data_IF_515903223162
#
_entry.id   IF_515903223162
#
_cell.length_a   1.000
_cell.length_b   1.000
_cell.length_c   1.000
_cell.angle_alpha   90.00
_cell.angle_beta   90.00
_cell.angle_gamma   90.00
#
_symmetry.space_group_name_H-M   'P 1'
#
loop_
_entity.id
_entity.type
_entity.pdbx_description
1 polymer ?
#
# COMPACT_ATOMS: atom_id res chain seq x y z
N UNK A 1 -15.50 47.29 2.48
CA UNK A 1 -15.58 45.98 1.87
C UNK A 1 -15.53 44.56 2.98
N UNK A 2 -16.44 44.05 3.11
CA UNK A 2 -15.99 42.36 3.66
C UNK A 2 -15.38 41.82 2.70
N UNK A 3 -14.04 41.04 2.45
CA UNK A 3 -13.43 40.12 1.02
C UNK A 3 -14.40 38.91 1.01
N UNK A 4 -15.30 38.69 0.24
CA UNK A 4 -15.08 37.18 0.06
C UNK A 4 -14.15 35.94 -0.20
N UNK A 5 -14.41 35.15 0.86
CA UNK A 5 -13.19 34.32 0.82
C UNK A 5 -13.68 33.34 -0.67
N UNK A 6 -12.15 33.03 -1.60
CA UNK A 6 -12.19 32.60 -2.84
C UNK A 6 -11.91 30.97 -2.56
N UNK A 7 -12.56 29.75 -3.11
CA UNK A 7 -12.13 28.59 -2.95
C UNK A 7 -11.90 28.57 -3.81
N UNK A 8 -10.48 27.64 -4.60
CA UNK A 8 -10.35 26.51 -5.59
C UNK A 8 -11.55 26.07 -6.23
N UNK A 9 -11.47 26.08 -7.56
CA UNK A 9 -12.57 24.83 -8.12
C UNK A 9 -12.60 23.56 -7.98
N UNK A 10 -13.79 22.73 -7.93
CA UNK A 10 -13.60 21.49 -7.19
C UNK A 10 -14.94 20.59 -8.54
N UNK A 11 -13.78 19.86 -9.41
CA UNK A 11 -14.48 19.22 -10.36
C UNK A 11 -13.69 17.74 -10.54
N UNK A 12 -15.04 16.88 -10.20
CA UNK A 12 -14.84 15.62 -10.15
C UNK A 12 -14.75 14.50 -11.54
N UNK A 13 -15.64 15.14 -12.33
CA UNK A 13 -16.27 14.12 -13.53
C UNK A 13 -15.32 15.45 -14.70
N UNK A 14 -14.07 15.85 -14.45
CA UNK A 14 -13.64 16.60 -15.28
C UNK A 14 -12.73 15.26 -16.46
N UNK A 15 -13.45 15.77 -17.56
CA UNK A 15 -12.34 14.72 -18.73
C UNK A 15 -11.58 15.24 -19.15
N UNK A 16 -9.84 14.04 -19.10
CA UNK A 16 -9.17 14.83 -20.24
C UNK A 16 -9.03 14.25 -21.35
N UNK A 17 -8.27 14.62 -22.58
CA UNK A 17 -8.39 14.95 -23.46
C UNK A 17 -7.42 14.10 -24.21
N UNK A 18 -6.39 13.63 -23.45
CA UNK A 18 -4.85 12.95 -23.20
C UNK A 18 -4.94 11.61 -22.40
N UNK A 19 -4.90 10.47 -22.40
CA UNK A 19 -4.29 9.60 -21.67
C UNK A 19 -2.69 10.01 -20.98
N UNK A 20 -3.39 10.22 -19.40
CA UNK A 20 -1.92 10.91 -18.10
C UNK A 20 -1.35 9.96 -17.94
N UNK A 21 -0.11 10.06 -17.69
CA UNK A 21 1.00 9.21 -17.56
C UNK A 21 0.86 9.18 -16.09
N UNK A 22 0.64 7.82 -15.51
CA UNK A 22 0.37 7.68 -14.20
C UNK A 22 1.71 7.42 -13.28
N UNK A 23 3.09 7.79 -13.86
CA UNK A 23 3.95 7.75 -13.50
C UNK A 23 4.39 9.25 -12.89
N UNK A 24 3.80 10.47 -13.49
CA UNK A 24 3.57 11.47 -13.19
C UNK A 24 2.99 12.20 -11.72
N UNK A 25 2.19 11.02 -11.12
CA UNK A 25 0.96 11.16 -9.85
C UNK A 25 2.26 10.32 -9.02
N UNK A 26 3.15 9.81 -9.39
CA UNK A 26 3.72 9.12 -7.80
C UNK A 26 4.57 9.59 -7.81
N UNK A 27 5.52 10.08 -6.83
CA UNK A 27 6.67 10.86 -6.45
C UNK A 27 8.08 10.20 -7.09
N UNK A 28 9.60 10.75 -6.78
CA UNK A 28 10.38 10.44 -7.10
C UNK A 28 11.36 9.28 -6.54
N UNK A 29 10.83 10.02 -5.14
CA UNK A 29 11.36 9.42 -3.67
C UNK A 29 10.67 8.31 -3.44
N UNK A 30 9.34 8.09 -4.17
CA UNK A 30 8.17 6.56 -3.66
C UNK A 30 8.81 5.23 -3.70
N UNK A 31 8.95 4.40 -2.70
CA UNK A 31 9.76 3.11 -3.02
C UNK A 31 9.13 2.23 -3.81
N UNK A 32 7.67 2.21 -4.93
CA UNK A 32 7.84 1.34 -5.46
C UNK A 32 8.38 1.76 -7.26
N UNK A 33 9.12 3.05 -7.45
CA UNK A 33 9.83 3.21 -7.86
C UNK A 33 10.97 1.99 -7.83
N UNK A 34 11.36 2.02 -6.70
CA UNK A 34 13.01 1.87 -5.91
C UNK A 34 12.51 -0.13 -6.79
N UNK A 35 11.50 -0.59 -6.24
CA UNK A 35 10.94 -1.71 -6.39
C UNK A 35 10.91 -2.02 -7.67
N UNK A 36 10.24 -1.39 -8.98
CA UNK A 36 9.99 -1.70 -10.13
C UNK A 36 11.78 -1.61 -10.59
N UNK A 37 13.03 -0.24 -9.94
CA UNK A 37 14.15 -0.61 -10.94
C UNK A 37 14.64 -2.06 -10.85
N UNK A 38 14.74 -2.26 -9.60
CA UNK A 38 15.12 -3.58 -8.64
C UNK A 38 15.24 -4.39 -9.68
N UNK A 39 13.85 -4.83 -9.79
CA UNK A 39 12.96 -6.46 -9.99
C UNK A 39 12.82 -6.18 -11.96
N UNK A 40 13.63 -4.54 -12.09
CA UNK A 40 13.71 -5.27 -13.81
C UNK A 40 14.91 -5.71 -14.04
N UNK A 41 16.30 -5.17 -13.21
CA UNK A 41 17.20 -5.63 -13.07
C UNK A 41 17.65 -7.41 -12.65
N UNK A 42 16.59 -7.92 -12.01
CA UNK A 42 16.40 -9.44 -11.70
C UNK A 42 17.11 -10.37 -13.04
N UNK A 43 17.42 -11.16 -12.65
CA UNK A 43 17.55 -12.57 -13.47
C UNK A 43 16.85 -13.28 -13.06
N UNK A 44 15.31 -13.33 -13.34
CA UNK A 44 14.24 -14.34 -13.61
C UNK A 44 14.21 -15.10 -14.40
N UNK A 45 14.83 -16.07 -15.07
CA UNK A 45 14.71 -16.76 -15.93
C UNK A 45 14.35 -17.93 -15.74
N UNK A 46 14.44 -18.51 -14.44
CA UNK A 46 13.96 -20.39 -13.90
C UNK A 46 12.53 -19.99 -13.96
N UNK A 47 12.40 -18.91 -13.23
CA UNK A 47 10.91 -18.49 -12.91
C UNK A 47 9.78 -18.59 -14.40
N UNK A 48 10.42 -18.21 -15.38
CA UNK A 48 10.02 -18.13 -16.50
C UNK A 48 9.82 -19.33 -16.86
N UNK A 49 10.91 -20.33 -17.13
CA UNK A 49 10.85 -21.40 -17.41
C UNK A 49 9.97 -22.52 -16.98
N UNK A 50 9.81 -21.96 -15.74
CA UNK A 50 8.43 -23.23 -15.13
C UNK A 50 7.11 -22.82 -15.60
N UNK A 51 7.18 -21.33 -16.67
CA UNK A 51 5.84 -21.59 -17.44
C UNK A 51 5.91 -22.56 -18.64
N UNK A 52 4.64 -23.06 -18.48
CA UNK A 52 4.61 -24.22 -20.12
C UNK A 52 3.50 -23.06 -20.99
N UNK A 53 4.25 -22.90 -22.20
CA UNK A 53 3.38 -22.92 -23.15
C UNK A 53 2.17 -23.80 -23.20
N UNK A 54 1.13 -22.76 -24.29
CA UNK A 54 -0.74 -23.50 -24.73
C UNK A 54 -1.79 -22.71 -23.54
N UNK A 55 -2.91 -22.60 -24.51
CA UNK A 55 -4.28 -22.33 -23.36
C UNK A 55 -4.56 -20.93 -22.99
N UNK A 56 -4.65 -20.27 -22.14
CA UNK A 56 -4.63 -18.50 -22.00
C UNK A 56 -3.60 -18.09 -21.41
N UNK A 57 -3.31 -16.74 -22.10
CA UNK A 57 -2.19 -16.00 -21.60
C UNK A 57 -2.04 -16.29 -19.99
N UNK A 58 -1.09 -16.40 -20.04
CA UNK A 58 -0.49 -15.92 -18.23
C UNK A 58 0.09 -15.04 -18.39
N UNK A 59 -0.24 -14.02 -17.08
CA UNK A 59 0.38 -12.55 -16.47
C UNK A 59 1.98 -12.97 -16.24
N UNK A 60 2.60 -11.66 -16.85
CA UNK A 60 4.21 -11.56 -16.52
C UNK A 60 4.27 -11.89 -15.34
N UNK A 61 5.49 -13.15 -14.73
CA UNK A 61 5.54 -12.96 -13.52
C UNK A 61 6.72 -12.28 -13.01
N UNK A 62 7.37 -11.37 -13.94
CA UNK A 62 8.10 -10.52 -13.49
C UNK A 62 7.31 -9.61 -12.71
N UNK A 63 6.31 -8.80 -13.29
CA UNK A 63 5.18 -7.90 -13.07
C UNK A 63 4.51 -8.24 -11.46
N UNK A 64 4.24 -10.23 -11.86
CA UNK A 64 3.13 -10.35 -10.10
C UNK A 64 4.30 -10.36 -9.16
N UNK A 65 5.54 -10.61 -9.07
CA UNK A 65 7.01 -10.43 -8.21
C UNK A 65 6.56 -9.09 -7.57
N UNK A 66 6.51 -7.81 -8.52
CA UNK A 66 6.68 -6.47 -8.52
C UNK A 66 5.43 -6.10 -7.89
N UNK A 67 3.94 -6.89 -7.93
CA UNK A 67 2.87 -6.11 -6.99
C UNK A 67 3.87 -7.00 -5.57
N UNK A 68 3.35 -7.73 -5.95
CA UNK A 68 3.80 -8.88 -4.45
C UNK A 68 4.67 -8.29 -3.59
N UNK A 69 5.32 -7.86 -3.57
CA UNK A 69 6.89 -7.43 -2.96
C UNK A 69 6.56 -6.02 -2.39
N UNK A 70 5.86 -5.22 -3.55
CA UNK A 70 5.60 -3.71 -2.86
C UNK A 70 4.37 -3.85 -2.29
N UNK A 71 3.40 -4.80 -2.24
CA UNK A 71 2.40 -5.03 -1.64
C UNK A 71 2.33 -5.38 -0.23
N UNK A 72 3.85 -6.14 0.32
CA UNK A 72 4.38 -6.53 1.34
C UNK A 72 4.86 -5.07 1.63
N UNK A 73 5.49 -4.36 1.52
CA UNK A 73 5.77 -3.10 1.96
C UNK A 73 4.94 -2.15 2.13
N UNK A 74 3.68 -2.25 1.44
CA UNK A 74 2.19 -1.43 1.90
C UNK A 74 1.33 -2.44 2.97
N UNK A 75 1.93 -3.04 3.26
CA UNK A 75 1.06 -4.24 4.38
C UNK A 75 0.10 -5.25 3.82
N UNK A 76 -0.03 -5.04 2.71
CA UNK A 76 -1.36 -5.73 2.24
C UNK A 76 -0.97 -6.49 1.65
N UNK A 77 -1.19 -7.89 2.86
CA UNK A 77 -1.11 -9.11 2.78
C UNK A 77 -2.38 -9.97 1.86
N UNK A 78 -3.25 -9.58 1.95
CA UNK A 78 -4.70 -10.47 1.50
C UNK A 78 -4.49 -10.21 -0.06
N UNK A 79 -4.77 -11.59 -0.93
CA UNK A 79 -5.17 -11.42 -2.46
C UNK A 79 -5.89 -10.80 -2.50
N UNK A 80 -7.22 -10.38 -2.12
CA UNK A 80 -8.45 -10.00 -2.37
C UNK A 80 -8.26 -8.50 -1.83
N UNK A 81 -7.37 -7.76 -1.26
CA UNK A 81 -7.19 -6.42 -0.79
C UNK A 81 -5.74 -5.90 -1.69
N UNK A 82 -4.62 -6.97 -2.40
CA UNK A 82 -4.39 -6.70 -3.34
C UNK A 82 -5.33 -6.45 -4.90
N UNK A 83 -5.89 -6.95 -5.14
CA UNK A 83 -6.76 -7.44 -6.39
C UNK A 83 -7.51 -5.64 -6.11
N UNK A 84 -8.04 -5.21 -4.69
CA UNK A 84 -8.54 -4.07 -4.55
C UNK A 84 -7.74 -3.18 -5.11
N UNK A 85 -6.97 -2.95 -4.10
CA UNK A 85 -5.15 -1.96 -4.41
C UNK A 85 -4.82 -2.30 -6.25
N UNK A 86 -4.92 -3.08 -6.99
CA UNK A 86 -4.34 -3.16 -8.24
C UNK A 86 -5.55 -2.59 -9.51
N UNK A 87 -6.76 -2.31 -8.27
CA UNK A 87 -8.16 -1.30 -9.17
C UNK A 87 -8.45 0.12 -9.05
N UNK A 88 -7.76 0.48 -7.45
CA UNK A 88 -7.73 1.49 -7.29
C UNK A 88 -6.76 2.35 -6.47
N UNK A 89 -5.33 1.75 -6.46
CA UNK A 89 -4.52 2.36 -5.91
C UNK A 89 -3.36 2.94 -7.44
N UNK A 90 -2.87 3.94 -7.46
CA UNK A 90 -1.77 4.72 -8.59
C UNK A 90 -0.61 3.53 -8.60
N UNK A 91 -0.01 3.48 -6.78
CA UNK A 91 1.22 3.18 -7.26
C UNK A 91 0.90 1.41 -8.11
N UNK A 92 -0.05 0.76 -7.88
CA UNK A 92 -0.34 -0.89 -8.20
C UNK A 92 -0.47 -0.81 -9.46
N UNK A 93 -1.69 0.06 -10.03
CA UNK A 93 -1.82 0.49 -11.42
C UNK A 93 -0.91 0.71 -12.38
N UNK A 94 -0.04 1.41 -11.66
CA UNK A 94 1.32 1.59 -12.70
C UNK A 94 2.41 0.64 -12.13
N UNK A 95 2.75 -0.13 -11.32
CA UNK A 95 3.29 -0.86 -11.45
C UNK A 95 3.10 -2.30 -11.98
N UNK A 96 1.32 -2.62 -12.16
CA UNK A 96 0.92 -4.05 -13.28
C UNK A 96 0.71 -3.46 -14.15
N UNK A 97 1.00 -2.05 -14.77
CA UNK A 97 0.82 -1.86 -16.45
C UNK A 97 -0.58 -1.38 -16.42
N UNK A 98 -1.85 -1.70 -15.72
CA UNK A 98 -3.09 -1.45 -15.90
C UNK A 98 -3.36 -2.83 -16.02
N UNK A 99 -2.76 -4.53 -15.63
CA UNK A 99 -3.03 -5.25 -15.28
C UNK A 99 -3.63 -5.54 -14.20
N UNK A 100 -4.50 -6.30 -13.88
CA UNK A 100 -5.79 -6.65 -12.53
C UNK A 100 -6.04 -7.93 -12.53
N UNK A 101 -4.33 -8.68 -12.44
CA UNK A 101 -5.02 -10.41 -11.97
C UNK A 101 -5.89 -10.05 -10.71
N UNK A 102 -7.39 -11.31 -10.89
CA UNK A 102 -7.43 -11.64 -9.79
C UNK A 102 -6.92 -12.43 -8.48
N UNK A 103 -7.89 -12.14 -7.42
CA UNK A 103 -7.27 -12.73 -6.03
C UNK A 103 -6.97 -14.06 -6.17
N UNK A 104 -7.54 -15.18 -7.08
CA UNK A 104 -7.57 -16.53 -7.60
C UNK A 104 -5.94 -16.22 -8.16
N UNK A 105 -5.37 -15.49 -8.88
CA UNK A 105 -4.35 -15.47 -9.66
C UNK A 105 -3.33 -15.19 -8.79
N UNK A 106 -3.29 -14.29 -8.03
CA UNK A 106 -2.68 -13.90 -6.94
C UNK A 106 -2.27 -14.87 -6.04
N UNK A 107 -3.22 -16.01 -5.30
CA UNK A 107 -3.27 -16.57 -4.22
C UNK A 107 -2.66 -17.80 -5.41
N UNK A 108 -2.63 -18.34 -6.57
CA UNK A 108 -2.14 -19.44 -7.34
C UNK A 108 -0.73 -18.94 -7.27
N UNK A 109 -0.41 -17.64 -7.43
CA UNK A 109 1.03 -17.22 -8.02
C UNK A 109 2.02 -17.93 -6.21
N UNK A 110 1.42 -17.30 -5.58
CA UNK A 110 2.22 -17.70 -3.81
C UNK A 110 2.07 -18.97 -3.54
N UNK A 111 0.91 -19.38 -3.96
CA UNK A 111 0.86 -21.36 -3.50
C UNK A 111 1.34 -22.20 -4.14
N UNK A 112 1.66 -21.40 -5.49
CA UNK A 112 2.28 -22.79 -6.38
C UNK A 112 3.09 -22.23 -7.07
N UNK A 113 3.53 -21.04 -7.25
CA UNK A 113 4.84 -20.88 -8.32
C UNK A 113 5.93 -20.00 -7.52
N UNK A 114 5.65 -19.49 -5.98
CA UNK A 114 7.13 -19.35 -5.09
C UNK A 114 7.09 -20.31 -4.25
N UNK A 115 6.92 -21.50 -4.53
CA UNK A 115 7.46 -22.58 -3.54
C UNK A 115 8.69 -23.15 -3.26
N UNK A 116 9.16 -23.57 -2.73
CA UNK A 116 10.67 -23.92 -2.75
C UNK A 116 12.02 -23.38 -2.74
N UNK A 117 12.65 -22.94 -4.66
CA UNK A 117 13.74 -22.49 -4.42
C UNK A 117 13.15 -21.05 -5.17
N UNK A 118 12.26 -21.00 -5.86
CA UNK A 118 11.87 -19.42 -6.29
C UNK A 118 11.25 -18.89 -5.52
N UNK A 119 10.69 -19.40 -4.21
CA UNK A 119 10.03 -18.75 -3.00
C UNK A 119 11.26 -18.02 -1.94
N UNK A 120 12.11 -19.22 -1.87
CA UNK A 120 13.55 -18.92 -1.01
C UNK A 120 14.31 -17.43 -2.04
N UNK A 121 14.44 -17.34 -2.98
CA UNK A 121 15.06 -16.43 -3.66
C UNK A 121 14.06 -15.38 -3.80
N UNK A 122 12.31 -15.34 -3.23
CA UNK A 122 11.83 -14.26 -3.36
C UNK A 122 12.12 -13.46 -2.60
N UNK A 123 12.12 -14.30 -1.12
CA UNK A 123 12.54 -13.88 0.20
C UNK A 123 13.53 -13.52 0.49
N UNK A 124 14.54 -13.50 -0.48
CA UNK A 124 15.68 -12.72 -0.48
C UNK A 124 15.67 -11.86 -1.22
N UNK A 125 15.00 -11.77 -2.08
CA UNK A 125 15.14 -10.44 -3.18
C UNK A 125 13.84 -9.16 -2.29
N UNK A 126 13.03 -10.00 -1.24
CA UNK A 126 12.54 -8.89 -0.65
C UNK A 126 12.94 -7.92 0.57
N UNK A 127 13.82 -9.06 1.00
CA UNK A 127 15.04 -8.70 2.36
C UNK A 127 15.94 -8.01 1.76
N UNK A 128 16.92 -8.01 0.82
CA UNK A 128 17.14 -7.08 0.18
C UNK A 128 17.02 -5.26 -0.32
N UNK A 129 15.30 -5.46 -0.62
CA UNK A 129 14.84 -4.67 -1.42
C UNK A 129 14.87 -3.73 0.41
N UNK A 130 14.17 -4.27 1.23
CA UNK A 130 13.75 -3.82 2.19
C UNK A 130 15.56 -3.41 3.39
N UNK A 131 16.14 -4.00 3.38
CA UNK A 131 17.64 -3.40 3.48
C UNK A 131 17.95 -2.16 2.65
N UNK A 132 17.79 -2.49 1.21
CA UNK A 132 18.33 -0.54 0.57
C UNK A 132 17.48 0.19 0.70
N UNK A 133 16.01 -0.08 1.18
CA UNK A 133 15.22 1.06 1.72
C UNK A 133 15.13 1.80 2.68
N UNK A 134 15.86 0.75 4.29
CA UNK A 134 16.51 1.04 5.18
C UNK A 134 17.22 1.93 5.24
N UNK A 135 18.36 1.35 4.74
CA UNK A 135 20.09 2.14 3.92
C UNK A 135 19.18 3.47 3.52
N UNK A 136 18.66 3.51 2.53
CA UNK A 136 18.06 4.57 1.87
C UNK A 136 17.29 5.81 2.73
N UNK A 137 16.85 5.48 4.51
CA UNK A 137 16.14 6.07 5.24
C UNK A 137 14.60 6.37 4.64
N UNK A 138 14.46 5.40 3.60
CA UNK A 138 12.95 5.48 3.32
C UNK A 138 12.13 4.58 4.08
N UNK A 139 12.44 3.90 4.94
CA UNK A 139 11.43 2.77 5.31
C UNK A 139 11.75 3.05 7.00
N UNK A 140 11.10 3.51 8.02
CA UNK A 140 11.67 3.32 9.38
C UNK A 140 11.21 1.93 10.03
N UNK A 141 12.32 1.24 10.20
CA UNK A 141 11.73 0.11 10.87
C UNK A 141 11.95 0.02 12.61
N UNK A 142 12.00 0.98 12.95
CA UNK A 142 11.72 1.52 14.50
C UNK A 142 10.45 1.16 14.61
N UNK A 143 10.44 0.30 16.08
CA UNK A 143 8.92 -0.14 16.58
C UNK A 143 7.98 0.90 16.90
N UNK A 144 7.05 0.97 16.33
CA UNK A 144 5.79 1.69 17.38
C UNK A 144 5.00 1.25 18.50
N UNK A 145 5.71 1.92 19.71
CA UNK A 145 5.34 1.35 20.60
C UNK A 145 3.66 2.35 20.80
N UNK A 146 2.72 2.11 20.29
CA UNK A 146 1.80 2.98 21.35
C UNK A 146 1.28 2.32 22.60
N UNK A 147 2.30 2.77 23.61
CA UNK A 147 1.91 3.36 24.72
C UNK A 147 3.01 3.50 25.81
N UNK A 148 3.08 4.12 26.46
CA UNK A 148 4.24 5.10 26.85
C UNK A 148 5.77 5.20 26.79
N UNK A 149 6.05 6.09 25.77
CA UNK A 149 7.92 6.22 25.59
C UNK A 149 7.79 8.53 25.39
N UNK A 150 8.79 8.64 26.78
CA UNK A 150 9.00 9.73 26.98
C UNK A 150 10.15 9.96 25.14
N UNK A 151 10.39 10.95 24.17
CA UNK A 151 11.03 11.05 23.15
C UNK A 151 11.46 12.04 23.94
N UNK A 152 13.04 11.58 23.80
CA UNK A 152 14.43 12.06 24.15
C UNK A 152 15.31 13.25 22.60
N UNK A 153 15.09 14.58 23.48
CA UNK A 153 15.67 15.14 21.82
C UNK A 153 16.60 14.85 21.48
N UNK A 154 16.98 14.50 19.93
CA UNK A 154 17.72 13.93 19.27
C UNK A 154 19.07 15.51 19.15
N UNK A 155 19.89 15.43 20.23
CA UNK A 155 20.82 16.49 20.39
C UNK A 155 22.13 15.95 20.50
N UNK A 156 22.53 14.69 19.38
CA UNK A 156 23.69 14.02 19.31
C UNK A 156 25.05 14.78 18.67
N UNK A 157 25.94 15.77 18.92
CA UNK A 157 26.54 16.25 17.52
C UNK A 157 27.60 15.69 17.19
N UNK A 158 27.87 13.91 17.47
CA UNK A 158 28.37 12.75 16.89
C UNK A 158 27.66 12.15 15.63
N UNK A 159 27.27 12.21 14.93
CA UNK A 159 26.89 11.09 13.70
C UNK A 159 27.58 10.08 13.08
N UNK A 160 28.48 9.56 13.85
CA UNK A 160 29.44 8.22 13.40
C UNK A 160 28.53 7.22 14.48
N UNK A 161 28.15 6.35 13.33
CA UNK A 161 27.63 5.03 13.03
C UNK A 161 28.88 3.69 12.85
N UNK A 162 29.11 2.74 14.35
CA UNK A 162 30.18 2.22 14.11
C UNK A 162 29.43 1.21 13.00
N UNK A 163 30.58 0.12 12.33
CA UNK A 163 30.82 -0.75 11.37
C UNK A 163 29.90 -2.08 12.31
N UNK A 164 29.93 -2.30 13.17
CA UNK A 164 29.12 -3.44 14.22
C UNK A 164 27.97 -2.85 15.14
N UNK A 165 27.66 -1.62 14.80
CA UNK A 165 26.77 -1.36 15.18
C UNK A 165 25.32 -1.50 13.68
N UNK A 166 26.26 -1.07 12.52
CA UNK A 166 25.58 -1.45 11.28
C UNK A 166 25.10 -2.70 11.20
N UNK A 167 26.36 -3.82 11.13
CA UNK A 167 26.43 -5.02 11.39
C UNK A 167 24.92 -5.76 11.77
N UNK A 168 25.29 -5.23 13.30
CA UNK A 168 24.13 -5.31 14.34
C UNK A 168 22.65 -5.26 13.72
N UNK A 169 22.63 -4.44 13.14
CA UNK A 169 20.77 -3.47 12.86
C UNK A 169 20.87 -4.37 11.50
N UNK A 170 21.47 -5.19 10.53
CA UNK A 170 20.78 -5.78 9.36
C UNK A 170 20.91 -6.86 10.17
N UNK A 171 21.61 -7.60 11.48
CA UNK A 171 21.40 -8.92 11.73
C UNK A 171 19.74 -9.10 12.36
N UNK A 172 19.30 -7.82 12.72
CA UNK A 172 17.85 -7.29 13.66
C UNK A 172 17.14 -7.28 12.50
N UNK A 173 17.27 -6.80 11.40
CA UNK A 173 16.74 -6.55 9.94
C UNK A 173 16.23 -7.77 9.64
N UNK A 174 17.37 -8.89 9.62
CA UNK A 174 16.71 -10.44 9.33
C UNK A 174 16.14 -11.20 9.91
N UNK A 175 16.39 -11.18 11.26
CA UNK A 175 15.73 -12.01 12.26
C UNK A 175 14.02 -11.33 12.14
N UNK A 176 13.62 -10.37 12.14
CA UNK A 176 12.55 -9.53 12.25
C UNK A 176 11.79 -10.25 10.95
N UNK A 177 12.47 -9.97 9.83
CA UNK A 177 12.10 -10.92 8.51
C UNK A 177 11.51 -12.18 8.79
N UNK A 178 12.32 -13.06 9.28
CA UNK A 178 12.18 -14.36 9.50
C UNK A 178 10.57 -14.11 10.26
N UNK A 179 10.48 -13.48 11.07
CA UNK A 179 9.22 -14.04 12.02
C UNK A 179 8.11 -12.98 11.56
N UNK A 180 8.19 -12.20 10.30
CA UNK A 180 7.38 -11.70 9.14
C UNK A 180 7.15 -12.57 8.43
N UNK A 181 8.05 -13.63 8.04
CA UNK A 181 7.57 -14.66 7.02
C UNK A 181 6.34 -15.74 7.88
N UNK A 182 6.97 -16.36 9.12
CA UNK A 182 6.11 -17.08 9.82
C UNK A 182 4.97 -17.04 9.91
N UNK A 183 4.80 -15.07 10.19
CA UNK A 183 3.48 -14.70 10.16
C UNK A 183 2.60 -14.89 8.94
N UNK A 184 3.33 -14.19 7.85
CA UNK A 184 2.42 -14.32 6.49
C UNK A 184 2.11 -16.17 6.38
N UNK A 185 2.98 -16.87 6.45
CA UNK A 185 2.12 -18.34 6.35
C UNK A 185 1.13 -18.40 7.35
N UNK A 186 1.33 -17.93 8.22
CA UNK A 186 -0.29 -18.14 9.47
C UNK A 186 -1.09 -17.42 8.97
N UNK A 187 -1.17 -16.12 8.31
CA UNK A 187 -1.93 -15.67 7.76
C UNK A 187 -2.39 -16.07 6.66
N UNK A 188 -1.82 -17.27 5.86
CA UNK A 188 -2.55 -17.51 4.76
C UNK A 188 -3.10 -18.67 4.44
N UNK A 189 -2.90 -19.34 5.45
CA UNK A 189 -3.95 -20.42 6.15
C UNK A 189 -4.96 -20.36 6.56
N UNK A 190 -5.50 -18.94 7.11
CA UNK A 190 -6.98 -18.14 7.77
C UNK A 190 -7.25 -17.78 6.55
N UNK A 191 -6.65 -17.07 5.54
CA UNK A 191 -7.64 -16.75 4.50
C UNK A 191 -8.40 -17.53 3.65
N UNK A 192 -7.80 -18.89 3.66
CA UNK A 192 -8.44 -19.79 2.82
C UNK A 192 -9.64 -20.25 3.79
N UNK A 193 -10.00 -20.15 4.88
CA UNK A 193 -11.17 -19.98 5.78
C UNK A 193 -12.45 -19.17 5.82
N UNK A 194 -11.57 -17.76 5.78
CA UNK A 194 -12.73 -16.61 6.25
C UNK A 194 -12.38 -15.29 5.28
N UNK A 195 -13.76 -14.55 5.16
CA UNK A 195 -14.32 -13.74 4.79
C UNK A 195 -14.84 -13.33 3.29
N UNK A 196 -15.90 -13.16 3.68
CA UNK A 196 -16.82 -12.27 2.37
C UNK A 196 -16.48 -11.06 2.35
N UNK A 197 -15.90 -10.82 1.02
CA UNK A 197 -15.66 -8.97 1.15
C UNK A 197 -16.90 -8.19 1.58
N UNK A 198 -16.45 -7.03 2.40
CA UNK A 198 -17.26 -6.31 3.14
C UNK A 198 -18.27 -5.96 1.54
N UNK A 199 -19.50 -6.40 1.70
CA UNK A 199 -20.24 -6.07 0.53
C UNK A 199 -21.13 -4.97 0.15
N UNK A 200 -19.97 -4.20 -0.18
CA UNK A 200 -20.55 -2.88 -0.85
C UNK A 200 -21.17 -3.28 -1.70
N UNK A 201 -22.03 -4.33 -2.09
CA UNK A 201 -22.41 -4.85 -3.44
C UNK A 201 -24.29 -4.39 -3.22
N UNK A 202 -24.45 -3.81 -2.69
CA UNK A 202 -25.43 -2.44 -2.50
C UNK A 202 -25.52 -1.42 -2.96
N UNK A 203 -25.44 -1.28 -4.26
CA UNK A 203 -25.50 0.66 -5.44
C UNK A 203 -26.43 0.89 -4.07
N UNK A 204 -26.14 2.16 -3.47
CA UNK A 204 -27.40 2.57 -2.62
C UNK A 204 -28.18 3.33 -4.11
N UNK A 205 -29.66 2.94 -3.82
CA UNK A 205 -30.45 3.97 -4.46
C UNK A 205 -30.54 5.07 -4.69
N UNK A 206 -30.61 5.49 -5.80
CA UNK A 206 -30.50 7.68 -6.09
C UNK A 206 -31.43 8.12 -4.76
N UNK A 207 -33.00 7.31 -4.45
CA UNK A 207 -33.48 7.69 -3.42
C UNK A 207 -33.31 7.65 -1.80
N UNK A 208 -32.35 6.66 -2.01
CA UNK A 208 -31.97 6.62 -0.18
C UNK A 208 -30.56 7.63 -0.17
N UNK A 209 -30.12 7.87 -1.06
CA UNK A 209 -29.03 9.25 -1.51
C UNK A 209 -29.67 10.19 -0.86
N UNK A 210 -30.34 10.70 -1.36
CA UNK A 210 -31.59 11.89 -1.22
C UNK A 210 -31.77 12.12 0.03
N UNK A 211 -32.68 11.00 0.64
CA UNK A 211 -32.90 10.98 1.92
C UNK A 211 -32.40 11.27 2.98
N UNK A 212 -30.58 10.77 2.40
CA UNK A 212 -30.07 10.87 3.62
C UNK A 212 -29.33 12.19 3.20
N UNK A 213 -29.42 13.02 1.91
CA UNK A 213 -28.78 14.39 2.04
C UNK A 213 -29.84 15.38 2.65
N UNK A 214 -31.44 14.93 2.47
CA UNK A 214 -32.29 15.57 3.42
C UNK A 214 -32.30 15.88 4.63
N UNK A 215 -31.53 14.65 5.72
CA UNK A 215 -31.76 14.42 6.38
C UNK A 215 -29.95 15.01 7.30
N UNK A 216 -28.86 15.18 6.40
CA UNK A 216 -27.99 15.82 6.75
C UNK A 216 -28.09 17.09 6.95
N UNK A 217 -29.29 17.76 5.82
CA UNK A 217 -29.12 19.57 5.68
C UNK A 217 -29.79 19.56 6.34
N UNK A 218 -31.10 18.90 7.02
CA UNK A 218 -31.90 19.56 8.45
C UNK A 218 -31.10 19.39 9.92
N UNK A 219 -30.10 18.19 9.87
CA UNK A 219 -28.81 18.62 10.78
C UNK A 219 -27.79 19.47 10.84
N UNK A 220 -27.48 20.09 9.72
CA UNK A 220 -26.63 21.52 9.23
C UNK A 220 -27.74 22.49 9.95
N UNK A 221 -28.87 22.64 9.34
CA UNK A 221 -30.09 24.26 9.31
C UNK A 221 -30.04 24.04 11.09
N UNK A 222 -30.13 22.98 11.92
CA UNK A 222 -30.70 23.08 12.82
C UNK A 222 -29.76 24.15 14.27
N UNK A 223 -30.78 25.03 14.15
CA UNK A 223 -29.75 25.85 14.98
C UNK A 223 -28.84 25.75 16.33
N UNK A 224 -28.63 24.48 17.03
CA UNK A 224 -28.18 23.95 17.85
C UNK A 224 -26.50 24.38 17.42
N UNK A 225 -26.26 24.34 16.56
CA UNK A 225 -24.28 24.65 16.09
C UNK A 225 -24.58 26.15 16.27
N UNK A 226 -25.20 26.88 15.56
CA UNK A 226 -24.84 28.65 15.46
C UNK A 226 -25.23 29.29 17.12
N UNK A 227 -26.00 28.48 18.31
CA UNK A 227 -26.37 28.96 19.12
C UNK A 227 -25.06 28.28 19.66
N UNK A 228 -24.34 27.31 19.71
CA UNK A 228 -23.15 26.92 20.32
C UNK A 228 -21.99 27.84 20.58
N UNK A 229 -21.86 28.35 18.49
CA UNK A 229 -20.68 28.86 18.14
C UNK A 229 -20.95 30.74 18.94
N UNK A 230 -22.41 30.97 18.29
CA UNK A 230 -22.51 32.46 19.02
C UNK A 230 -22.24 32.28 20.74
N UNK A 231 -22.04 31.11 21.50
CA UNK A 231 -22.12 31.00 23.07
C UNK A 231 -20.34 31.23 23.20
N UNK A 232 -19.62 30.28 22.15
CA UNK A 232 -18.24 30.68 22.40
C UNK A 232 -17.40 32.09 22.31
N UNK A 233 -17.88 32.57 20.71
CA UNK A 233 -17.07 34.17 20.41
C UNK A 233 -17.30 35.36 21.35
N UNK A 234 -18.85 34.82 22.35
CA UNK A 234 -18.73 36.51 23.24
C UNK A 234 -18.06 35.77 24.71
N UNK A 235 -17.22 34.89 24.67
CA UNK A 235 -16.56 34.24 26.15
C UNK A 235 -15.30 34.41 25.63
N UNK A 236 -14.74 35.19 25.01
CA UNK A 236 -13.34 35.99 24.30
C UNK A 236 -13.58 37.46 24.04
#
# INVERSE_FOLDING_TARGET
MKRKAVFRNSQQNQMSMFPEDLGAWIPADHPVRVVNQVIEQVNLKRLYDSYKGGGSSSYDPKMMIKVLIYAYLDNTYSSRKIEKALKESIPFIWLSGRSTPDHSTISIFRSKRLQGFEGEMFKDIFTDIVLLLAEAGLVDLQDVYTDGTKLEANANRYTYVWANRLSSSKEKIRERLEGFWAYLEGLYKSEEQEIEPLNLGKKASSEKIQETVDRINQLVSDKEIKAKIAKEEKKT
#
